data_IF_306171380535
#
_entry.id   IF_306171380535
#
_cell.length_a   1.000
_cell.length_b   1.000
_cell.length_c   1.000
_cell.angle_alpha   90.00
_cell.angle_beta   90.00
_cell.angle_gamma   90.00
#
_symmetry.space_group_name_H-M   'P 1'
#
loop_
_entity.id
_entity.type
_entity.pdbx_description
1 polymer ?
#
# COMPACT_ATOMS: atom_id res chain seq x y z
N UNK A 1 4.11 15.15 19.60
CA UNK A 1 4.97 15.71 19.12
C UNK A 1 4.69 16.30 18.01
N UNK A 2 3.44 17.31 17.70
CA UNK A 2 2.94 17.19 16.34
C UNK A 2 3.85 18.41 15.55
N UNK A 3 5.07 18.93 15.58
CA UNK A 3 5.96 20.10 15.19
C UNK A 3 6.37 19.31 14.02
N UNK A 4 6.51 19.87 12.70
CA UNK A 4 7.37 19.65 11.66
C UNK A 4 8.46 20.61 11.71
N UNK A 5 9.77 20.39 11.38
CA UNK A 5 10.67 21.33 11.46
C UNK A 5 10.36 22.70 10.86
N UNK A 6 10.43 23.88 11.64
CA UNK A 6 9.92 24.97 10.88
C UNK A 6 10.59 25.52 10.02
N UNK A 7 9.72 25.69 8.96
CA UNK A 7 10.25 26.45 7.33
C UNK A 7 11.64 27.72 7.27
N UNK A 8 10.95 28.23 8.64
CA UNK A 8 12.53 29.36 9.19
C UNK A 8 13.66 28.49 9.31
N UNK A 9 13.99 27.66 9.93
CA UNK A 9 15.15 26.52 10.84
C UNK A 9 15.59 26.12 9.32
N UNK A 10 14.36 25.15 8.17
CA UNK A 10 15.01 25.01 6.97
C UNK A 10 15.69 26.09 6.06
N UNK A 11 15.35 27.06 5.89
CA UNK A 11 15.63 28.39 5.34
C UNK A 11 16.85 28.68 5.75
N UNK A 12 17.24 29.10 7.42
CA UNK A 12 18.56 29.42 7.98
C UNK A 12 19.32 28.09 7.57
N UNK A 13 19.09 27.38 7.98
CA UNK A 13 20.08 26.27 7.59
C UNK A 13 20.66 26.51 6.27
N UNK A 14 19.79 26.08 5.38
CA UNK A 14 19.59 26.19 3.88
C UNK A 14 20.69 27.26 3.40
N UNK A 15 20.51 28.78 3.92
CA UNK A 15 21.49 29.89 3.98
C UNK A 15 22.70 29.90 4.18
N UNK A 16 22.72 29.64 5.42
CA UNK A 16 24.17 29.27 6.16
C UNK A 16 24.76 28.20 5.38
N UNK A 17 24.30 27.38 4.76
CA UNK A 17 24.98 26.24 4.10
C UNK A 17 25.42 26.98 2.60
N UNK A 18 25.05 27.76 2.02
CA UNK A 18 25.34 28.23 0.60
C UNK A 18 26.47 29.25 1.14
N UNK A 19 25.98 30.38 2.07
CA UNK A 19 27.24 31.44 2.04
C UNK A 19 28.36 30.79 2.77
N UNK A 20 28.05 29.91 3.45
CA UNK A 20 29.30 29.34 4.13
C UNK A 20 30.02 28.20 3.03
N UNK A 21 29.68 27.79 2.02
CA UNK A 21 29.88 27.22 0.85
C UNK A 21 30.68 28.46 0.23
N UNK A 22 29.73 29.57 -0.20
CA UNK A 22 30.40 30.04 -1.02
C UNK A 22 31.61 31.06 -0.79
N UNK A 23 31.74 31.39 0.83
CA UNK A 23 32.67 31.83 1.44
C UNK A 23 33.82 30.61 1.38
N UNK A 24 33.79 30.09 1.85
CA UNK A 24 34.86 28.48 1.43
C UNK A 24 35.19 28.74 0.46
N UNK A 25 34.67 28.28 -0.77
CA UNK A 25 35.08 28.57 -2.05
C UNK A 25 35.85 29.84 -2.18
N UNK A 26 35.50 31.25 -2.16
CA UNK A 26 35.73 32.74 -2.38
C UNK A 26 37.32 32.58 -1.52
N UNK A 27 37.17 31.58 -0.31
CA UNK A 27 38.53 31.90 0.26
C UNK A 27 39.86 31.24 -0.17
N UNK A 28 39.26 29.94 -0.77
CA UNK A 28 40.44 28.76 -1.09
C UNK A 28 40.88 29.54 -2.41
N UNK A 29 39.56 30.20 -3.67
CA UNK A 29 40.12 30.96 -5.03
C UNK A 29 41.35 32.28 -4.53
N UNK A 30 40.93 33.06 -3.67
CA UNK A 30 41.45 34.13 -3.18
C UNK A 30 42.57 34.02 -2.16
N UNK A 31 42.80 33.48 -1.02
CA UNK A 31 43.18 33.40 0.18
C UNK A 31 43.83 31.92 0.18
N UNK A 32 44.14 31.28 -0.22
CA UNK A 32 44.78 30.00 -0.12
C UNK A 32 46.11 29.78 0.62
N UNK A 33 46.87 30.75 0.47
CA UNK A 33 48.27 30.39 1.35
C UNK A 33 47.83 30.95 2.85
N UNK A 34 46.77 32.13 2.90
CA UNK A 34 46.34 32.38 4.64
C UNK A 34 45.38 31.71 5.06
N UNK A 35 44.81 30.45 4.52
CA UNK A 35 44.12 28.92 4.34
C UNK A 35 45.21 28.28 5.29
N UNK A 36 46.37 28.03 4.43
CA UNK A 36 47.25 27.10 5.22
C UNK A 36 47.86 27.49 5.84
N UNK A 37 48.19 28.76 6.55
CA UNK A 37 48.45 29.16 7.88
C UNK A 37 47.80 29.11 8.95
N UNK A 38 46.34 28.81 9.09
CA UNK A 38 45.46 28.82 9.71
C UNK A 38 44.37 27.60 9.36
N UNK A 39 44.83 26.52 10.06
CA UNK A 39 43.93 25.09 10.15
C UNK A 39 42.65 24.96 10.63
N UNK A 40 42.70 26.32 12.04
CA UNK A 40 41.66 25.79 12.66
C UNK A 40 40.17 26.33 11.74
N UNK A 41 40.64 27.46 10.97
CA UNK A 41 39.18 28.22 10.34
C UNK A 41 39.14 27.35 9.37
N UNK A 42 39.53 26.79 8.68
CA UNK A 42 39.73 26.04 7.52
C UNK A 42 38.72 24.65 8.51
N UNK A 43 39.01 24.25 10.00
CA UNK A 43 38.01 22.92 10.49
C UNK A 43 36.54 23.23 10.91
N UNK A 44 37.06 24.82 11.58
CA UNK A 44 35.73 25.62 11.90
C UNK A 44 34.84 25.74 10.53
N UNK A 45 35.22 26.25 9.20
CA UNK A 45 34.33 26.40 7.74
C UNK A 45 33.34 24.91 7.83
N UNK A 46 34.53 23.87 7.39
CA UNK A 46 34.00 22.30 7.80
C UNK A 46 32.80 22.05 7.96
N UNK A 47 33.65 22.31 9.73
CA UNK A 47 31.98 21.76 10.57
C UNK A 47 30.92 22.95 10.84
N UNK A 48 31.08 24.37 10.37
CA UNK A 48 29.42 24.33 9.78
C UNK A 48 28.97 24.38 8.50
N UNK A 49 29.27 24.05 8.01
CA UNK A 49 28.91 23.79 6.56
C UNK A 49 28.56 21.77 6.80
N UNK A 50 29.33 21.53 7.47
CA UNK A 50 29.11 19.67 7.73
C UNK A 50 27.65 19.75 8.36
N UNK A 51 27.42 20.40 9.34
CA UNK A 51 26.47 20.52 10.46
C UNK A 51 25.01 21.40 9.49
N UNK A 52 25.48 22.42 9.15
CA UNK A 52 24.39 22.79 8.59
C UNK A 52 23.77 22.15 7.31
N UNK A 53 24.48 21.74 6.73
CA UNK A 53 23.94 20.58 5.69
C UNK A 53 23.48 18.90 6.23
N UNK A 54 24.07 18.26 6.96
CA UNK A 54 23.75 17.32 7.63
C UNK A 54 22.35 17.92 8.46
N UNK A 55 22.35 18.83 9.05
CA UNK A 55 20.94 19.31 9.94
C UNK A 55 19.76 19.20 8.93
N UNK A 56 19.84 19.96 7.66
CA UNK A 56 18.95 19.84 6.66
C UNK A 56 18.76 18.91 6.35
N UNK A 57 19.51 17.87 5.89
CA UNK A 57 19.31 16.39 5.67
C UNK A 57 18.41 15.81 6.66
N UNK A 58 18.54 15.81 7.59
CA UNK A 58 17.88 15.14 8.68
C UNK A 58 16.78 15.97 8.60
N UNK A 59 16.25 16.97 8.82
CA UNK A 59 15.20 17.98 8.56
C UNK A 59 13.92 17.57 7.60
N UNK A 60 14.73 17.56 6.40
CA UNK A 60 13.91 17.17 5.03
C UNK A 60 12.86 15.97 5.71
N UNK A 61 14.51 14.65 6.09
CA UNK A 61 13.64 13.39 6.32
C UNK A 61 13.05 13.60 7.50
N UNK A 62 12.92 13.64 8.41
CA UNK A 62 12.51 13.77 9.69
C UNK A 62 10.39 14.74 8.79
N UNK A 63 10.77 15.50 8.22
CA UNK A 63 9.39 16.17 7.70
C UNK A 63 8.79 15.30 6.73
N UNK A 64 9.83 14.22 5.60
CA UNK A 64 8.83 13.41 4.56
C UNK A 64 8.65 12.01 5.74
N UNK A 65 9.23 11.60 6.76
CA UNK A 65 8.53 10.85 7.84
C UNK A 65 7.01 10.83 8.28
N UNK A 66 7.11 12.03 8.95
CA UNK A 66 5.76 12.87 9.34
C UNK A 66 5.02 13.12 8.19
N UNK A 67 5.37 13.27 7.19
CA UNK A 67 3.91 13.49 5.96
C UNK A 67 3.36 12.06 5.57
N UNK A 68 4.57 10.98 5.35
CA UNK A 68 4.08 9.61 5.35
C UNK A 68 3.23 9.54 6.70
N UNK A 69 3.65 9.78 7.81
CA UNK A 69 2.65 9.03 9.11
C UNK A 69 1.41 9.57 9.11
N UNK A 70 1.31 11.15 8.46
CA UNK A 70 0.18 11.55 8.78
C UNK A 70 -0.73 11.21 7.27
N UNK A 71 -0.47 10.72 6.39
CA UNK A 71 -1.05 10.23 4.90
C UNK A 71 -1.28 9.00 5.35
N UNK A 72 -0.59 7.90 6.22
CA UNK A 72 -1.25 6.44 6.42
C UNK A 72 -2.18 6.58 7.22
N UNK A 73 -2.45 7.33 8.42
CA UNK A 73 -3.52 7.90 9.44
C UNK A 73 -4.99 8.62 8.63
N UNK A 74 -4.66 8.99 7.54
CA UNK A 74 -5.82 9.51 7.05
C UNK A 74 -6.37 8.27 6.04
N UNK A 75 -5.76 7.59 5.47
CA UNK A 75 -4.95 6.06 4.39
C UNK A 75 -6.32 5.32 5.60
N UNK A 76 -5.83 4.68 6.64
CA UNK A 76 -6.07 3.94 7.49
C UNK A 76 -7.61 3.72 7.41
N UNK A 77 -8.93 4.49 7.15
CA UNK A 77 -9.98 4.22 7.80
C UNK A 77 -10.21 3.74 5.72
N UNK A 78 -9.79 4.29 4.49
CA UNK A 78 -10.48 4.21 3.41
C UNK A 78 -9.91 2.45 3.42
N UNK A 79 -8.48 1.80 3.98
CA UNK A 79 -8.23 0.47 4.00
C UNK A 79 -9.01 -0.53 4.57
N UNK A 80 -9.26 -0.02 6.12
CA UNK A 80 -10.23 -1.04 6.78
C UNK A 80 -11.72 -1.23 5.62
N UNK A 81 -12.10 0.06 5.03
CA UNK A 81 -13.65 -0.22 4.63
C UNK A 81 -13.28 -0.98 3.20
N UNK A 82 -11.94 -1.16 2.73
CA UNK A 82 -11.60 -1.79 1.56
C UNK A 82 -11.37 -3.41 1.58
N UNK A 83 -10.66 -3.62 2.74
CA UNK A 83 -10.97 -4.79 3.51
C UNK A 83 -12.03 -5.83 3.12
N UNK A 84 -12.46 -4.93 3.86
CA UNK A 84 -14.15 -5.42 4.08
C UNK A 84 -15.10 -5.97 2.97
N UNK A 85 -14.62 -4.75 2.13
CA UNK A 85 -15.46 -5.21 0.96
C UNK A 85 -14.85 -6.02 -0.16
N UNK A 86 -13.56 -6.28 0.07
CA UNK A 86 -12.79 -7.21 -0.47
C UNK A 86 -12.71 -8.40 0.48
N UNK A 87 -13.00 -8.74 1.40
CA UNK A 87 -13.26 -9.91 1.87
C UNK A 87 -13.72 -11.10 1.29
N UNK A 88 -15.50 -11.04 1.30
CA UNK A 88 -15.87 -11.38 0.56
C UNK A 88 -15.81 -12.08 -1.24
N UNK A 89 -14.91 -11.65 -1.96
CA UNK A 89 -14.26 -11.79 -3.32
C UNK A 89 -12.90 -12.34 -2.97
N UNK A 90 -12.00 -12.20 -1.72
CA UNK A 90 -10.95 -13.15 -1.64
C UNK A 90 -10.96 -14.81 -0.82
N UNK A 91 -12.30 -14.30 -0.08
CA UNK A 91 -12.63 -15.76 0.29
C UNK A 91 -12.40 -16.68 -0.30
N UNK A 92 -12.97 -16.85 -1.73
CA UNK A 92 -13.12 -18.22 -2.43
C UNK A 92 -11.65 -18.29 -3.64
N UNK A 93 -10.96 -17.20 -3.61
CA UNK A 93 -9.70 -17.20 -3.96
C UNK A 93 -8.36 -17.94 -3.30
N UNK A 94 -8.77 -17.98 -1.81
CA UNK A 94 -7.50 -18.39 -0.93
C UNK A 94 -6.95 -17.11 0.01
N UNK A 95 -7.58 -16.16 -0.45
CA UNK A 95 -6.89 -15.02 -0.21
C UNK A 95 -6.46 -14.06 1.09
N UNK A 96 -7.54 -15.08 1.85
CA UNK A 96 -7.67 -14.73 3.31
C UNK A 96 -6.28 -14.51 4.19
N UNK A 97 -6.24 -13.47 4.98
CA UNK A 97 -5.18 -13.86 6.45
C UNK A 97 -5.42 -14.91 7.27
N UNK A 98 -4.82 -15.22 7.94
CA UNK A 98 -4.54 -16.09 8.77
C UNK A 98 -5.96 -15.34 10.35
N UNK A 99 -5.47 -13.88 10.46
CA UNK A 99 -6.40 -13.44 10.91
C UNK A 99 -7.89 -13.53 10.09
N UNK A 100 -8.02 -13.35 9.37
CA UNK A 100 -9.24 -13.14 8.56
C UNK A 100 -10.24 -14.44 8.54
N UNK A 101 -9.13 -15.47 8.52
CA UNK A 101 -9.16 -17.13 8.21
C UNK A 101 -10.14 -17.14 9.92
N UNK A 102 -9.42 -17.04 11.01
CA UNK A 102 -9.99 -17.00 12.41
C UNK A 102 -11.38 -16.84 13.06
N UNK A 103 -11.19 -15.24 12.39
CA UNK A 103 -12.59 -14.64 12.70
C UNK A 103 -13.82 -14.75 11.31
N UNK A 104 -13.53 -15.79 10.52
CA UNK A 104 -14.47 -16.65 9.74
C UNK A 104 -15.03 -17.91 10.39
N UNK A 105 -14.38 -18.34 11.20
CA UNK A 105 -14.19 -19.50 11.89
C UNK A 105 -14.97 -19.12 13.23
N UNK A 106 -14.46 -18.14 14.03
CA UNK A 106 -15.28 -17.65 15.21
C UNK A 106 -16.64 -17.64 14.89
N UNK A 107 -17.02 -16.67 14.03
CA UNK A 107 -18.29 -16.45 13.33
C UNK A 107 -19.37 -17.65 13.10
N UNK A 108 -18.70 -19.00 12.12
CA UNK A 108 -19.31 -19.81 11.99
C UNK A 108 -19.41 -20.91 13.53
N UNK A 109 -18.36 -20.47 14.33
CA UNK A 109 -18.57 -21.51 15.27
C UNK A 109 -19.30 -20.75 16.67
N UNK A 110 -19.55 -19.87 16.26
CA UNK A 110 -20.82 -18.76 17.60
C UNK A 110 -22.22 -19.32 16.37
N UNK A 111 -22.22 -19.11 15.64
CA UNK A 111 -23.56 -20.05 14.45
C UNK A 111 -23.89 -21.06 14.62
N UNK A 112 -22.61 -22.31 15.41
CA UNK A 112 -22.41 -23.65 15.44
C UNK A 112 -22.15 -24.11 17.02
N UNK A 113 -22.30 -23.31 17.96
CA UNK A 113 -22.29 -23.78 19.24
C UNK A 113 -23.48 -24.58 20.03
N UNK A 114 -23.74 -25.43 19.03
CA UNK A 114 -25.01 -26.57 19.18
C UNK A 114 -24.19 -27.96 18.86
N UNK A 115 -22.62 -28.00 18.04
CA UNK A 115 -22.26 -29.09 17.67
C UNK A 115 -20.65 -28.96 18.36
N UNK A 116 -20.25 -30.65 18.60
CA UNK A 116 -19.07 -30.48 18.97
C UNK A 116 -17.94 -30.42 18.24
N UNK A 117 -16.72 -29.86 18.87
CA UNK A 117 -15.33 -29.00 18.88
C UNK A 117 -15.03 -29.63 17.15
N UNK A 118 -15.28 -31.06 16.49
CA UNK A 118 -14.72 -31.35 15.28
C UNK A 118 -14.97 -30.25 14.14
N UNK A 119 -16.05 -29.76 13.89
CA UNK A 119 -16.75 -28.40 13.27
C UNK A 119 -15.68 -27.71 12.62
N UNK A 120 -14.67 -27.13 13.67
CA UNK A 120 -13.85 -26.18 13.38
C UNK A 120 -12.54 -26.53 12.34
N UNK A 121 -12.33 -28.04 12.71
CA UNK A 121 -11.12 -28.91 11.61
C UNK A 121 -11.58 -29.04 10.45
N UNK A 122 -13.28 -29.60 10.30
CA UNK A 122 -13.28 -29.71 8.98
C UNK A 122 -13.71 -28.31 8.27
N UNK A 123 -13.88 -27.59 8.68
CA UNK A 123 -14.48 -26.19 7.79
C UNK A 123 -12.55 -25.84 7.62
N UNK A 124 -11.70 -25.82 8.24
CA UNK A 124 -10.44 -25.46 8.11
C UNK A 124 -9.93 -26.40 6.97
N UNK A 125 -9.94 -27.82 7.06
CA UNK A 125 -9.72 -28.33 5.93
C UNK A 125 -10.46 -28.57 4.63
N UNK A 126 -11.79 -28.02 4.63
CA UNK A 126 -12.76 -27.92 3.33
C UNK A 126 -12.15 -26.27 2.92
N UNK A 127 -11.28 -25.22 3.53
CA UNK A 127 -10.68 -24.25 3.42
C UNK A 127 -9.62 -24.76 2.38
N UNK A 128 -9.26 -25.35 3.07
CA UNK A 128 -7.41 -25.41 2.67
C UNK A 128 -7.50 -26.25 0.85
N UNK A 129 -8.18 -27.32 0.94
CA UNK A 129 -8.34 -28.00 -0.16
C UNK A 129 -8.81 -27.12 -1.12
N UNK A 130 -10.03 -26.11 -0.95
CA UNK A 130 -10.51 -25.26 -1.87
C UNK A 130 -9.43 -24.03 -2.01
N UNK A 131 -8.73 -23.99 -1.72
CA UNK A 131 -7.50 -23.23 -2.16
C UNK A 131 -6.04 -23.77 -2.74
N UNK A 132 -6.27 -24.86 -2.39
CA UNK A 132 -4.84 -25.93 -2.66
C UNK A 132 -5.48 -26.15 -4.18
N UNK A 133 -6.83 -25.97 -5.01
CA UNK A 133 -7.38 -26.87 -6.12
C UNK A 133 -7.38 -25.35 -6.88
N UNK A 134 -7.67 -24.19 -6.06
CA UNK A 134 -7.17 -23.19 -6.75
C UNK A 134 -6.11 -22.80 -7.16
N UNK A 135 -4.94 -22.92 -6.35
CA UNK A 135 -3.41 -22.88 -7.01
C UNK A 135 -2.87 -23.73 -7.34
N UNK A 136 -3.60 -25.08 -7.98
CA UNK A 136 -2.90 -26.36 -8.83
C UNK A 136 -2.82 -27.35 -7.99
N UNK A 137 -3.15 -27.93 -6.93
CA UNK A 137 -3.09 -28.96 -6.35
C UNK A 137 -4.73 -29.68 -6.51
N UNK A 138 -5.05 -30.78 -7.14
CA UNK A 138 -5.91 -31.26 -7.51
C UNK A 138 -6.13 -32.14 -6.32
N UNK A 139 -7.06 -31.25 -5.29
CA UNK A 139 -7.35 -31.75 -3.92
C UNK A 139 -8.84 -31.92 -4.13
N UNK A 140 -9.87 -31.82 -5.15
CA UNK A 140 -11.31 -31.61 -4.90
C UNK A 140 -12.14 -32.36 -5.95
N UNK A 141 -13.18 -33.28 -5.63
CA UNK A 141 -13.73 -34.17 -6.70
C UNK A 141 -14.27 -32.86 -8.03
N UNK A 142 -14.27 -33.32 -9.03
CA UNK A 142 -15.02 -32.59 -10.48
C UNK A 142 -16.30 -32.29 -10.18
N UNK A 143 -16.86 -32.93 -9.76
CA UNK A 143 -18.41 -32.27 -9.33
C UNK A 143 -18.26 -31.29 -8.23
N UNK A 144 -17.47 -31.34 -7.57
CA UNK A 144 -17.27 -30.09 -6.08
C UNK A 144 -16.71 -29.07 -6.85
N UNK A 145 -15.82 -29.16 -7.62
CA UNK A 145 -14.71 -28.14 -8.14
C UNK A 145 -15.80 -27.53 -9.59
N UNK A 146 -16.40 -27.90 -9.95
CA UNK A 146 -17.92 -27.40 -10.75
C UNK A 146 -18.50 -25.99 -10.04
N UNK A 147 -19.33 -27.03 -9.04
CA UNK A 147 -19.83 -26.15 -8.21
C UNK A 147 -19.18 -24.67 -7.69
N UNK A 148 -17.69 -25.06 -7.23
CA UNK A 148 -16.82 -24.23 -6.47
C UNK A 148 -17.01 -23.01 -7.51
N UNK A 149 -15.86 -23.66 -8.48
CA UNK A 149 -15.74 -22.33 -9.96
C UNK A 149 -16.42 -21.42 -10.09
N UNK A 150 -17.84 -21.78 -10.54
CA UNK A 150 -19.09 -21.08 -10.82
C UNK A 150 -19.51 -20.21 -9.82
N UNK A 151 -19.06 -20.79 -8.13
CA UNK A 151 -19.35 -19.61 -7.11
C UNK A 151 -18.20 -18.71 -6.79
N UNK A 152 -17.49 -18.80 -7.20
CA UNK A 152 -15.92 -18.31 -7.77
C UNK A 152 -16.42 -17.33 -8.49
N UNK A 153 -16.40 -17.44 -9.84
CA UNK A 153 -17.07 -16.44 -10.92
C UNK A 153 -18.32 -15.49 -10.46
N UNK A 154 -19.34 -15.85 -9.94
CA UNK A 154 -20.15 -15.34 -9.39
C UNK A 154 -20.01 -14.37 -8.60
N UNK A 155 -18.84 -14.24 -7.32
CA UNK A 155 -18.83 -13.54 -6.37
C UNK A 155 -17.63 -12.47 -7.01
N UNK A 156 -16.84 -13.19 -7.90
CA UNK A 156 -15.93 -11.96 -8.53
C UNK A 156 -17.15 -10.67 -9.55
N UNK A 157 -17.89 -11.66 -10.06
CA UNK A 157 -18.97 -10.34 -11.03
C UNK A 157 -19.25 -9.45 -10.79
N UNK A 158 -20.37 -10.16 -9.03
CA UNK A 158 -20.67 -9.21 -8.20
C UNK A 158 -19.92 -8.47 -7.87
N UNK A 159 -18.60 -8.19 -7.86
CA UNK A 159 -17.76 -7.69 -6.61
C UNK A 159 -17.26 -5.95 -8.09
N UNK A 160 -17.10 -6.11 -9.09
CA UNK A 160 -17.19 -4.86 -10.15
C UNK A 160 -17.59 -3.89 -10.02
N UNK A 161 -19.13 -3.73 -9.64
CA UNK A 161 -19.97 -2.61 -9.66
C UNK A 161 -19.79 -2.15 -8.17
N UNK A 162 -19.16 -2.95 -7.00
CA UNK A 162 -18.99 -2.46 -5.54
C UNK A 162 -17.61 -1.92 -5.80
N UNK A 163 -16.65 -2.25 -6.51
CA UNK A 163 -15.35 -1.82 -6.57
C UNK A 163 -15.39 -0.64 -7.11
N UNK A 164 -16.09 -0.11 -8.20
CA UNK A 164 -16.35 0.87 -9.22
C UNK A 164 -17.15 2.20 -8.00
N UNK A 165 -17.75 1.59 -7.55
CA UNK A 165 -19.15 2.81 -6.33
C UNK A 165 -17.29 2.95 -5.36
N UNK A 166 -16.68 1.85 -4.97
CA UNK A 166 -15.62 2.19 -4.03
C UNK A 166 -14.89 3.21 -4.49
N UNK A 167 -14.13 2.85 -5.28
CA UNK A 167 -13.25 3.95 -6.40
C UNK A 167 -14.07 5.56 -6.44
N UNK A 168 -15.01 5.41 -7.27
CA UNK A 168 -15.46 6.47 -6.94
C UNK A 168 -15.62 7.44 -5.80
N UNK A 169 -16.48 6.73 -4.97
CA UNK A 169 -16.54 7.24 -3.20
C UNK A 169 -15.08 8.10 -2.66
N UNK A 170 -14.46 7.29 -3.06
CA UNK A 170 -12.80 7.54 -2.55
C UNK A 170 -11.66 8.57 -3.78
N UNK A 171 -12.59 8.88 -4.59
CA UNK A 171 -12.05 9.78 -5.55
C UNK A 171 -11.04 8.79 -6.44
N UNK A 172 -10.73 7.91 -5.93
CA UNK A 172 -9.30 6.88 -6.97
C UNK A 172 -10.05 6.92 -8.47
N UNK A 173 -9.62 7.47 -9.45
CA UNK A 173 -9.61 7.37 -10.70
C UNK A 173 -8.24 7.87 -11.58
N UNK A 174 -8.75 7.27 -12.32
CA UNK A 174 -7.73 7.75 -13.77
C UNK A 174 -7.15 6.42 -14.31
N UNK A 175 -6.21 6.43 -15.44
CA UNK A 175 -5.55 5.18 -15.66
C UNK A 175 -5.03 4.32 -15.01
N UNK A 176 -4.80 4.03 -14.05
CA UNK A 176 -3.45 3.10 -13.44
C UNK A 176 -5.09 2.44 -12.94
N UNK A 177 -6.08 3.04 -12.15
CA UNK A 177 -6.85 2.12 -11.79
C UNK A 177 -7.76 1.24 -12.76
N UNK A 178 -8.40 2.29 -13.76
CA UNK A 178 -9.04 1.74 -15.03
C UNK A 178 -8.19 0.24 -15.96
N UNK A 179 -6.87 0.17 -15.25
CA UNK A 179 -5.71 -1.24 -16.34
C UNK A 179 -6.02 -1.94 -15.16
N UNK A 180 -5.73 -1.88 -14.08
CA UNK A 180 -5.98 -2.79 -12.77
C UNK A 180 -7.32 -3.11 -13.00
N UNK A 181 -8.54 -2.74 -13.40
CA UNK A 181 -9.78 -2.85 -12.96
C UNK A 181 -9.71 -3.76 -14.24
N UNK A 182 -9.65 -3.73 -15.36
CA UNK A 182 -10.01 -4.21 -16.74
C UNK A 182 -8.99 -5.43 -16.74
N UNK A 183 -8.01 -5.04 -16.37
CA UNK A 183 -7.12 -6.45 -16.13
C UNK A 183 -7.69 -7.69 -15.49
N UNK A 184 -8.06 -7.35 -14.37
CA UNK A 184 -8.64 -8.01 -12.98
C UNK A 184 -10.55 -8.27 -14.20
N UNK A 185 -10.85 -8.05 -14.36
CA UNK A 185 -12.28 -8.08 -15.26
C UNK A 185 -11.63 -8.84 -16.65
N UNK A 186 -11.28 -8.76 -17.01
CA UNK A 186 -10.76 -9.48 -18.19
C UNK A 186 -10.44 -11.17 -18.05
N UNK A 187 -9.43 -11.32 -16.57
CA UNK A 187 -8.98 -12.61 -16.43
C UNK A 187 -10.72 -13.37 -15.57
N UNK A 188 -11.12 -12.75 -14.81
CA UNK A 188 -12.43 -13.06 -14.42
C UNK A 188 -13.38 -13.69 -15.03
N UNK A 189 -13.74 -12.42 -16.55
CA UNK A 189 -14.17 -13.03 -17.24
C UNK A 189 -14.19 -14.35 -18.66
N UNK A 190 -13.25 -14.67 -18.71
CA UNK A 190 -12.16 -15.67 -19.33
C UNK A 190 -12.27 -17.25 -18.57
N UNK A 191 -12.73 -16.83 -16.97
CA UNK A 191 -13.20 -18.22 -16.42
C UNK A 191 -14.27 -19.00 -17.18
N UNK A 192 -13.95 -20.06 -17.21
CA UNK A 192 -14.82 -21.25 -17.67
C UNK A 192 -15.74 -21.23 -16.92
N UNK A 193 -16.94 -21.07 -17.55
CA UNK A 193 -18.76 -21.12 -17.23
C UNK A 193 -19.04 -22.87 -16.56
N UNK A 194 -18.43 -23.89 -16.99
CA UNK A 194 -19.06 -25.44 -17.25
C UNK A 194 -17.89 -26.12 -16.39
N UNK A 195 -16.98 -25.19 -15.95
CA UNK A 195 -16.40 -26.26 -14.71
C UNK A 195 -15.34 -26.77 -15.41
N UNK A 196 -14.65 -26.48 -16.75
CA UNK A 196 -14.06 -27.88 -17.29
C UNK A 196 -12.58 -27.83 -16.67
N UNK A 197 -12.25 -28.83 -16.27
CA UNK A 197 -10.89 -29.40 -15.51
C UNK A 197 -9.69 -28.88 -16.17
N UNK A 198 -9.70 -28.76 -17.61
CA UNK A 198 -8.77 -28.88 -18.45
C UNK A 198 -8.16 -27.47 -18.55
N UNK A 199 -7.10 -27.38 -18.08
CA UNK A 199 -6.50 -25.85 -17.45
C UNK A 199 -7.29 -24.83 -16.59
N UNK A 200 -8.26 -25.42 -15.97
CA UNK A 200 -9.23 -24.62 -15.06
C UNK A 200 -8.13 -23.93 -14.08
N UNK A 201 -7.93 -24.66 -13.36
CA UNK A 201 -6.62 -24.00 -12.13
C UNK A 201 -5.63 -23.02 -12.20
N UNK A 202 -5.09 -22.97 -13.69
CA UNK A 202 -4.21 -22.41 -14.41
C UNK A 202 -5.34 -21.03 -14.54
N UNK A 203 -6.12 -20.89 -15.46
CA UNK A 203 -7.23 -19.50 -15.56
C UNK A 203 -7.66 -18.78 -14.10
N UNK A 204 -7.96 -20.22 -13.16
CA UNK A 204 -8.24 -19.58 -11.38
C UNK A 204 -7.21 -18.65 -10.58
N UNK A 205 -6.07 -19.40 -10.82
CA UNK A 205 -4.75 -18.50 -10.15
C UNK A 205 -4.96 -17.55 -10.86
N UNK A 206 -4.73 -17.36 -12.18
CA UNK A 206 -4.53 -16.50 -12.84
C UNK A 206 -5.78 -14.81 -12.65
N UNK A 207 -6.70 -15.78 -12.23
CA UNK A 207 -7.70 -14.40 -11.94
C UNK A 207 -7.47 -13.86 -10.08
N UNK A 208 -7.02 -14.77 -9.59
CA UNK A 208 -6.56 -14.51 -8.28
C UNK A 208 -5.71 -13.88 -7.85
N UNK A 209 -4.56 -13.78 -8.86
CA UNK A 209 -3.33 -12.59 -8.93
C UNK A 209 -3.57 -11.46 -9.33
N UNK A 210 -4.89 -11.57 -10.48
CA UNK A 210 -5.07 -10.06 -10.65
C UNK A 210 -5.66 -9.68 -9.57
N UNK A 211 -7.01 -10.49 -9.07
CA UNK A 211 -7.48 -9.90 -8.12
C UNK A 211 -6.83 -8.99 -6.80
N UNK A 212 -5.89 -9.70 -6.68
CA UNK A 212 -4.18 -9.24 -5.48
C UNK A 212 -4.11 -8.23 -5.75
N UNK A 213 -3.54 -8.04 -7.04
CA UNK A 213 -2.83 -7.02 -7.98
C UNK A 213 -3.80 -5.77 -8.29
N UNK A 214 -5.26 -5.96 -8.29
CA UNK A 214 -6.35 -5.27 -8.36
C UNK A 214 -6.23 -4.67 -6.83
N UNK A 215 -6.27 -5.18 -6.01
CA UNK A 215 -6.63 -4.65 -4.79
C UNK A 215 -5.35 -4.18 -3.88
N UNK A 216 -4.37 -4.56 -4.60
CA UNK A 216 -3.10 -3.38 -3.81
C UNK A 216 -2.80 -2.27 -4.54
N UNK A 217 -3.90 -2.20 -6.07
CA UNK A 217 -3.28 -1.07 -6.80
C UNK A 217 -4.45 -0.13 -6.32
N UNK A 218 -5.54 -0.59 -5.53
CA UNK A 218 -6.54 0.40 -5.15
C UNK A 218 -6.00 1.04 -3.63
N UNK A 219 -5.00 0.40 -2.94
CA UNK A 219 -4.93 0.74 -1.78
C UNK A 219 -3.62 1.81 -2.05
N UNK A 220 -2.70 1.42 -3.45
CA UNK A 220 -1.30 2.16 -3.59
C UNK A 220 -1.85 3.67 -3.90
N UNK A 221 -3.12 3.89 -5.03
CA UNK A 221 -3.67 4.56 -5.37
C UNK A 221 -4.25 5.96 -4.78
N UNK A 222 -4.97 5.25 -3.47
CA UNK A 222 -5.48 5.68 -2.47
C UNK A 222 -4.73 6.38 -1.38
N UNK A 223 -3.66 5.71 -1.16
CA UNK A 223 -2.25 6.37 -0.32
C UNK A 223 -1.61 7.44 -1.07
N UNK A 224 -1.33 7.15 -2.10
CA UNK A 224 -0.38 8.72 -3.32
C UNK A 224 -1.47 9.50 -3.33
N UNK A 225 -3.02 10.20 -3.16
CA UNK A 225 -3.65 10.50 -3.55
C UNK A 225 -3.72 11.42 -2.15
N UNK A 226 -3.50 10.31 -0.85
CA UNK A 226 -3.21 10.97 0.56
C UNK A 226 -2.43 11.83 0.54
N UNK A 227 -1.66 10.85 0.43
CA UNK A 227 -0.07 11.66 0.57
C UNK A 227 0.32 13.40 -0.33
N UNK A 228 -0.32 13.21 -1.51
CA UNK A 228 -0.18 14.73 -2.28
C UNK A 228 -1.27 15.68 -1.53
N UNK A 229 -2.28 14.83 -0.83
CA UNK A 229 -3.20 15.70 -0.46
C UNK A 229 -2.47 17.01 0.95
N UNK A 230 -2.28 15.81 1.80
CA UNK A 230 -1.13 15.91 2.83
C UNK A 230 -0.02 17.23 2.50
N UNK A 231 0.90 17.04 1.68
CA UNK A 231 1.94 18.03 1.06
C UNK A 231 1.38 19.16 0.31
N UNK A 232 0.01 19.57 -0.12
CA UNK A 232 -1.04 20.55 -0.67
C UNK A 232 -0.88 21.26 0.55
N UNK A 233 -1.76 20.30 1.22
CA UNK A 233 -2.89 21.58 2.22
C UNK A 233 -1.06 21.98 2.95
N UNK A 234 0.21 21.56 3.30
CA UNK A 234 1.05 22.25 3.45
C UNK A 234 1.56 23.44 2.68
N UNK A 235 1.51 23.21 1.75
CA UNK A 235 1.83 24.42 0.89
C UNK A 235 0.98 25.37 0.62
N UNK A 236 -0.58 25.21 0.81
CA UNK A 236 -1.35 26.18 0.47
C UNK A 236 -1.32 26.96 2.38
N UNK A 237 -1.29 26.38 3.49
CA UNK A 237 -0.86 26.78 5.12
C UNK A 237 0.27 28.23 4.73
N UNK A 238 1.04 28.38 3.71
CA UNK A 238 2.57 28.51 3.67
C UNK A 238 2.54 29.88 2.65
N UNK A 239 1.60 29.95 2.03
CA UNK A 239 1.08 31.24 1.27
C UNK A 239 -0.20 32.08 2.09
N UNK A 240 -0.43 32.24 2.67
CA UNK A 240 -1.19 33.15 4.01
C UNK A 240 -0.49 33.37 4.96
N UNK A 241 -0.36 35.09 4.82
CA UNK A 241 1.13 35.80 5.93
C UNK A 241 0.40 35.91 6.75
#
# INVERSE_FOLDING_TARGET
MDQNAPRALLRILAVIAVVSFGLSMYMEQFQLAWLQQHPITVNLLSSVIGFASGGLVVALFINRIKDRDVARTRHEPMAEDWKVVTRAVREPFGLLTSAELHDVHEARDASAVAADGSLAEEVTDSYARKTASVWGEPSMEPAEWQAYSAAVRAKGLAFLPVARAFAKRYGIAGKKFDTAFSEFEAKLTALPENGDTSGSSQAYSAAGSALQGFIHSVEELHYDITLHQVRAAKKGRAATP
#
